data_IF_267371721463
#
_entry.id   IF_267371721463
#
_cell.length_a   1.000
_cell.length_b   1.000
_cell.length_c   1.000
_cell.angle_alpha   90.00
_cell.angle_beta   90.00
_cell.angle_gamma   90.00
#
_symmetry.space_group_name_H-M   'P 1'
#
loop_
_entity.id
_entity.type
_entity.pdbx_description
1 polymer ?
#
# COMPACT_ATOMS: atom_id res chain seq x y z
N UNK A 1 20.53 21.39 30.95
CA UNK A 1 18.96 21.19 30.83
C UNK A 1 19.10 20.21 29.77
N UNK A 2 18.78 18.97 29.94
CA UNK A 2 17.99 18.32 28.90
C UNK A 2 16.62 18.40 28.10
N UNK A 3 16.21 18.58 26.63
CA UNK A 3 16.38 17.11 26.07
C UNK A 3 16.39 17.11 24.68
N UNK A 4 16.63 16.08 24.16
CA UNK A 4 16.02 14.84 22.60
C UNK A 4 15.66 16.08 21.52
N UNK A 5 15.87 15.65 20.23
CA UNK A 5 15.53 14.64 19.83
C UNK A 5 16.81 14.47 18.47
N UNK A 6 17.50 13.30 18.72
CA UNK A 6 17.81 12.55 17.72
C UNK A 6 16.74 11.67 17.29
N UNK A 7 16.71 11.73 16.23
CA UNK A 7 16.05 10.30 15.32
C UNK A 7 17.04 10.53 14.44
N UNK A 8 18.27 9.84 14.84
CA UNK A 8 18.69 9.24 13.48
C UNK A 8 18.48 7.51 14.23
N UNK A 9 17.45 7.03 13.51
CA UNK A 9 17.04 5.81 13.27
C UNK A 9 16.94 5.40 12.11
N UNK A 10 18.16 4.51 11.06
CA UNK A 10 18.21 4.33 9.83
C UNK A 10 16.86 3.06 9.73
N UNK A 11 15.83 4.03 8.98
CA UNK A 11 14.84 3.38 8.10
C UNK A 11 14.95 3.46 6.30
N UNK A 12 15.53 2.42 5.83
CA UNK A 12 15.42 2.57 4.37
C UNK A 12 14.25 3.63 3.63
N UNK A 13 14.67 4.69 3.28
CA UNK A 13 13.97 5.46 3.03
C UNK A 13 13.05 5.13 1.57
N UNK A 14 11.98 4.79 2.18
CA UNK A 14 11.27 3.88 1.27
C UNK A 14 10.05 5.17 0.75
N UNK A 15 11.13 4.86 -0.33
CA UNK A 15 10.48 6.34 -1.11
C UNK A 15 9.18 5.54 -2.40
N UNK A 16 8.23 6.42 -2.10
CA UNK A 16 6.79 5.90 -2.65
C UNK A 16 6.92 6.96 -3.93
N UNK A 17 6.80 6.16 -5.27
CA UNK A 17 7.09 6.82 -6.20
C UNK A 17 5.66 7.46 -6.80
N UNK A 18 5.01 8.71 -7.53
CA UNK A 18 4.24 8.91 -8.08
C UNK A 18 4.04 9.87 -9.30
N UNK A 19 2.58 9.92 -9.65
CA UNK A 19 2.93 10.62 -11.21
C UNK A 19 1.22 11.05 -11.11
N UNK A 20 0.87 12.29 -11.37
CA UNK A 20 -0.21 12.60 -12.38
C UNK A 20 -0.78 12.64 -13.08
N UNK A 21 -1.50 12.06 -13.66
CA UNK A 21 -1.89 11.38 -15.29
C UNK A 21 -3.48 12.87 -15.84
N UNK A 22 -3.75 12.73 -16.45
CA UNK A 22 -4.85 13.72 -17.02
C UNK A 22 -5.78 12.43 -16.65
N UNK A 23 -7.13 12.70 -17.14
CA UNK A 23 -8.49 12.10 -17.10
C UNK A 23 -8.58 11.08 -18.69
N UNK A 24 -7.77 11.85 -19.56
CA UNK A 24 -8.30 11.35 -20.60
C UNK A 24 -7.13 10.37 -21.16
N UNK A 25 -6.00 10.71 -20.43
CA UNK A 25 -4.39 9.68 -20.58
C UNK A 25 -4.75 8.00 -20.64
N UNK A 26 -4.39 7.81 -22.20
CA UNK A 26 -4.25 6.63 -22.27
C UNK A 26 -3.70 5.85 -21.73
N UNK A 27 -4.24 4.35 -20.98
CA UNK A 27 -3.98 3.40 -19.79
C UNK A 27 -2.37 2.66 -20.15
N UNK A 28 -2.13 2.49 -21.42
CA UNK A 28 -0.89 2.08 -21.92
C UNK A 28 0.12 2.81 -21.73
N UNK A 29 0.10 4.03 -21.23
CA UNK A 29 0.77 5.00 -20.47
C UNK A 29 1.41 4.69 -19.62
N UNK A 30 0.05 4.57 -18.67
CA UNK A 30 -0.01 4.48 -17.16
C UNK A 30 1.36 2.87 -17.25
N UNK A 31 0.56 1.78 -17.87
CA UNK A 31 1.27 0.27 -17.87
C UNK A 31 2.87 0.74 -18.11
N UNK A 32 3.21 1.78 -19.12
CA UNK A 32 4.90 1.79 -19.03
C UNK A 32 5.34 2.50 -17.82
N UNK A 33 4.58 3.31 -16.99
CA UNK A 33 5.39 3.89 -16.36
C UNK A 33 5.39 3.09 -15.19
N UNK A 34 4.30 1.78 -14.40
CA UNK A 34 4.54 1.11 -14.27
C UNK A 34 6.02 -0.35 -14.46
N UNK A 35 5.51 -0.53 -15.56
CA UNK A 35 6.73 -1.69 -15.84
C UNK A 35 7.93 -1.61 -16.41
N UNK A 36 7.99 -0.77 -17.27
CA UNK A 36 9.36 0.10 -17.47
C UNK A 36 10.38 1.11 -16.75
N UNK A 37 9.52 2.20 -16.55
CA UNK A 37 9.93 2.97 -15.88
C UNK A 37 10.13 2.91 -14.70
N UNK A 38 9.22 2.30 -13.50
CA UNK A 38 9.13 2.17 -12.36
C UNK A 38 9.72 0.89 -11.95
N UNK A 39 9.75 0.21 -12.97
CA UNK A 39 10.40 -1.35 -13.00
C UNK A 39 9.58 -2.18 -11.59
N UNK A 40 8.44 -1.48 -11.69
CA UNK A 40 7.58 -2.86 -10.47
C UNK A 40 7.32 -4.00 -11.19
N UNK A 41 7.79 -5.02 -10.68
CA UNK A 41 7.36 -6.91 -11.47
C UNK A 41 5.88 -6.91 -12.00
N UNK A 42 5.85 -7.53 -12.84
CA UNK A 42 4.45 -7.45 -13.40
C UNK A 42 3.40 -8.55 -12.62
N UNK A 43 2.43 -8.51 -12.49
CA UNK A 43 1.79 -9.28 -11.19
C UNK A 43 1.25 -10.24 -11.94
N UNK A 44 1.14 -11.42 -11.34
CA UNK A 44 -0.27 -12.87 -11.57
C UNK A 44 -1.24 -12.30 -11.08
N UNK A 45 -1.60 -11.60 -10.25
CA UNK A 45 -2.67 -11.36 -9.63
C UNK A 45 -3.23 -9.95 -9.74
N UNK A 46 -4.01 -8.84 -10.30
CA UNK A 46 -4.54 -7.92 -9.67
C UNK A 46 -5.79 -7.48 -8.80
N UNK A 47 -5.77 -7.17 -7.42
CA UNK A 47 -6.94 -6.95 -6.56
C UNK A 47 -7.03 -5.75 -6.22
N UNK A 48 -8.41 -5.22 -7.05
CA UNK A 48 -8.88 -4.04 -6.25
C UNK A 48 -9.50 -3.85 -5.43
N UNK A 49 -9.20 -3.08 -4.33
CA UNK A 49 -10.15 -2.82 -3.38
C UNK A 49 -11.10 -1.59 -3.24
N UNK A 50 -12.00 -1.28 -3.08
CA UNK A 50 -12.97 -0.32 -3.02
C UNK A 50 -14.06 -0.46 -1.85
N UNK A 51 -14.05 0.89 -1.41
CA UNK A 51 -15.21 1.15 -0.03
C UNK A 51 -15.22 2.58 0.35
N UNK A 52 -16.23 2.59 1.10
CA UNK A 52 -16.39 3.99 1.57
C UNK A 52 -15.61 4.83 2.94
N UNK A 53 -15.55 5.95 2.42
CA UNK A 53 -15.13 7.05 3.28
C UNK A 53 -15.27 7.15 5.09
N UNK A 54 -16.26 6.08 5.22
CA UNK A 54 -17.17 6.09 6.26
C UNK A 54 -15.84 5.10 6.44
N UNK A 55 -15.85 5.52 8.33
CA UNK A 55 -14.95 4.70 9.07
C UNK A 55 -15.45 3.66 9.21
N UNK A 56 -14.44 2.33 9.15
CA UNK A 56 -15.27 1.17 8.77
C UNK A 56 -14.03 0.60 9.86
N UNK A 57 -14.73 0.12 11.02
CA UNK A 57 -13.43 -1.09 11.73
C UNK A 57 -14.39 -2.59 11.25
N UNK A 58 -13.38 -3.53 10.88
CA UNK A 58 -13.69 -4.55 11.03
C UNK A 58 -13.66 -5.09 12.26
N UNK A 59 -14.42 -5.71 12.72
CA UNK A 59 -14.57 -6.32 14.19
C UNK A 59 -13.73 -7.73 13.88
N UNK A 60 -13.12 -7.69 15.58
CA UNK A 60 -12.80 -9.19 15.59
C UNK A 60 -11.80 -10.09 14.94
N UNK A 61 -12.19 -11.96 14.42
CA UNK A 61 -10.91 -12.24 13.28
C UNK A 61 -11.15 -12.07 12.19
N UNK A 62 -11.66 -11.25 11.87
CA UNK A 62 -11.94 -10.60 10.55
C UNK A 62 -11.11 -9.67 10.10
N UNK A 63 -10.77 -8.77 10.83
CA UNK A 63 -9.35 -7.95 10.58
C UNK A 63 -8.12 -8.85 10.43
N UNK A 64 -7.70 -9.69 11.31
CA UNK A 64 -6.30 -10.03 11.41
C UNK A 64 -6.50 -11.07 10.15
N UNK A 65 -7.55 -12.42 9.93
CA UNK A 65 -7.42 -13.20 9.19
C UNK A 65 -7.50 -12.49 7.54
N UNK A 66 -8.47 -11.59 7.50
CA UNK A 66 -8.49 -10.74 5.57
C UNK A 66 -7.24 -10.43 5.63
N UNK A 67 -6.50 -9.33 5.88
CA UNK A 67 -5.35 -8.96 5.87
C UNK A 67 -3.85 -10.16 5.73
N UNK A 68 -3.84 -10.67 7.17
CA UNK A 68 -3.05 -12.31 6.61
C UNK A 68 -2.68 -12.75 5.66
N UNK A 69 -3.96 -13.45 5.16
CA UNK A 69 -4.04 -13.83 3.45
C UNK A 69 -4.01 -13.09 2.32
N UNK A 70 -4.50 -11.84 2.44
CA UNK A 70 -3.77 -10.88 1.46
C UNK A 70 -2.45 -11.17 1.01
N UNK A 71 -1.58 -10.75 1.94
CA UNK A 71 -0.21 -10.88 2.27
C UNK A 71 -0.01 -12.33 2.15
N UNK A 72 -0.52 -13.64 1.60
CA UNK A 72 -0.37 -14.58 1.24
C UNK A 72 0.14 -14.77 -0.81
N UNK A 73 -0.20 -13.72 -1.18
CA UNK A 73 -0.30 -13.90 -2.46
C UNK A 73 1.37 -13.13 -3.22
N UNK A 74 1.78 -14.00 -3.38
CA UNK A 74 3.41 -13.99 -4.41
C UNK A 74 2.86 -13.09 -5.59
N UNK A 75 3.49 -12.34 -6.17
CA UNK A 75 3.27 -11.49 -7.07
C UNK A 75 2.07 -10.13 -7.36
N UNK A 76 1.57 -10.20 -6.04
CA UNK A 76 -0.14 -9.09 -6.33
C UNK A 76 0.12 -8.11 -6.53
N UNK A 77 -0.48 -7.08 -7.25
CA UNK A 77 -1.00 -5.89 -7.35
C UNK A 77 -1.89 -5.66 -6.30
N UNK A 78 -2.22 -4.87 -5.07
CA UNK A 78 -3.25 -4.27 -4.57
C UNK A 78 -3.37 -2.83 -4.50
N UNK A 79 -4.31 -2.22 -5.49
CA UNK A 79 -5.28 -1.32 -6.00
C UNK A 79 -6.11 -0.83 -5.19
N UNK A 80 -6.21 0.80 -4.35
CA UNK A 80 -7.14 1.20 -3.74
C UNK A 80 -7.02 2.74 -3.87
N UNK A 81 -7.91 3.45 -3.77
CA UNK A 81 -7.72 5.23 -4.05
C UNK A 81 -6.73 5.79 -3.35
N UNK A 82 -6.18 5.29 -2.59
CA UNK A 82 -5.06 5.99 -2.20
C UNK A 82 -5.36 6.84 -0.94
N UNK A 83 -6.64 7.07 -0.52
CA UNK A 83 -6.68 7.97 0.39
C UNK A 83 -7.00 6.70 1.97
N UNK A 84 -6.13 7.13 3.14
CA UNK A 84 -6.16 6.72 4.72
C UNK A 84 -8.00 6.93 5.07
N UNK A 85 -8.83 6.82 4.49
CA UNK A 85 -9.81 6.93 5.01
C UNK A 85 -10.21 5.26 4.91
N UNK A 86 -12.01 5.00 5.47
CA UNK A 86 -12.53 3.63 5.92
C UNK A 86 -11.58 2.41 5.76
N UNK A 87 -12.28 1.66 4.45
CA UNK A 87 -11.46 0.13 4.29
C UNK A 87 -9.57 0.32 4.61
N UNK A 88 -9.43 1.44 3.96
CA UNK A 88 -7.92 1.59 2.98
C UNK A 88 -7.11 1.73 4.14
N UNK A 89 -7.07 2.25 5.14
CA UNK A 89 -6.49 2.71 5.97
C UNK A 89 -5.93 1.29 7.22
N UNK A 90 -7.09 0.71 7.41
CA UNK A 90 -6.54 -0.86 8.30
C UNK A 90 -5.48 -1.84 7.52
N UNK A 91 -5.82 -1.51 5.86
CA UNK A 91 -4.58 -2.42 4.99
C UNK A 91 -3.47 -1.99 5.11
N UNK A 92 -3.19 -0.47 4.97
CA UNK A 92 -2.27 0.12 4.80
C UNK A 92 -1.21 -0.61 6.69
N UNK A 93 -2.13 -0.07 7.11
CA UNK A 93 -1.28 -0.92 8.70
C UNK A 93 -0.78 -2.14 8.98
N UNK A 94 -1.57 -2.89 8.24
CA UNK A 94 -1.06 -4.28 8.03
C UNK A 94 -0.01 -4.79 7.36
N UNK A 95 -0.05 -3.78 6.05
CA UNK A 95 1.30 -4.36 5.55
C UNK A 95 2.08 -3.70 6.32
N UNK A 96 2.09 -2.81 7.03
CA UNK A 96 3.36 -1.63 7.41
C UNK A 96 4.01 -2.70 8.62
N UNK A 97 3.03 -3.49 9.32
CA UNK A 97 3.03 -3.92 10.47
C UNK A 97 4.18 -5.55 10.14
N UNK A 98 3.61 -5.99 9.09
CA UNK A 98 4.06 -7.31 8.79
C UNK A 98 6.08 -6.99 8.01
N UNK A 99 5.89 -5.95 7.17
CA UNK A 99 7.20 -5.25 6.98
C UNK A 99 8.38 -5.00 8.20
N UNK A 100 7.65 -4.72 9.69
CA UNK A 100 8.29 -4.42 10.66
C UNK A 100 9.12 -6.15 11.60
N UNK A 101 7.85 -6.89 10.94
CA UNK A 101 7.85 -8.36 11.36
C UNK A 101 9.29 -9.12 10.35
N UNK A 102 9.10 -8.93 9.44
CA UNK A 102 10.38 -9.64 8.16
C UNK A 102 11.43 -9.26 8.61
N UNK A 103 11.82 -8.19 9.31
CA UNK A 103 12.98 -7.87 9.69
C UNK A 103 13.41 -8.53 11.58
#
# INVERSE_FOLDING_TARGET
MKDSTKEQGLSLINRAPYVRCDIETDPSIVETILLDIWRIPRPSLIMQVTGGHKYFKLRGKMEVNFLDDFVKFVNTWLLTNGANVGIVQPIGQAIRKRKLTQL
#
